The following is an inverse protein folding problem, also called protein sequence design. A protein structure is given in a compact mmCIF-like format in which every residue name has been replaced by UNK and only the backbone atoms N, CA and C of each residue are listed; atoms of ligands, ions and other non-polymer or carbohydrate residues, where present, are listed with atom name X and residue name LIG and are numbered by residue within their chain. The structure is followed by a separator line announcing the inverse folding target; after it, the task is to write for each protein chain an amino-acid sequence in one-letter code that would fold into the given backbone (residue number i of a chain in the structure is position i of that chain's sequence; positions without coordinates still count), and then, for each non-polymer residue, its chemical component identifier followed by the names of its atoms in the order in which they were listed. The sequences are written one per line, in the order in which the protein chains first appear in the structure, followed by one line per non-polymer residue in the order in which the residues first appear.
data_IF_838425479583
#
_entry.id   IF_838425479583
#
_cell.length_a   1.000
_cell.length_b   1.000
_cell.length_c   1.000
_cell.angle_alpha   90.00
_cell.angle_beta   90.00
_cell.angle_gamma   90.00
#
_symmetry.space_group_name_H-M   'P 1'
#
loop_
_entity.id
_entity.type
_entity.pdbx_description
1 polymer ?
#
# COMPACT_ATOMS: atom_id res chain seq x y z
N UNK A 1 37.99 -8.30 3.67
CA UNK A 1 36.46 -7.12 4.32
C UNK A 1 35.90 -6.81 3.53
N UNK A 2 34.56 -6.80 3.15
CA UNK A 2 33.84 -6.44 2.67
C UNK A 2 33.63 -4.85 3.34
N UNK A 3 33.88 -3.53 2.21
CA UNK A 3 33.67 -1.83 3.09
C UNK A 3 32.34 -1.56 3.23
N UNK A 4 30.98 -2.32 2.49
CA UNK A 4 29.66 -1.70 2.36
C UNK A 4 29.12 -2.84 2.37
N UNK A 5 27.55 -2.73 3.75
CA UNK A 5 26.95 -3.27 4.23
C UNK A 5 25.61 -2.52 3.86
N UNK A 6 25.26 -2.80 2.87
CA UNK A 6 24.15 -2.09 2.23
C UNK A 6 22.72 -3.12 2.60
N UNK A 7 21.98 -2.83 3.76
CA UNK A 7 20.88 -2.90 4.63
C UNK A 7 19.62 -2.59 3.46
N UNK A 8 19.15 -3.79 2.59
CA UNK A 8 18.19 -3.09 1.75
C UNK A 8 16.40 -3.28 2.65
N UNK A 9 15.98 -1.98 3.41
CA UNK A 9 14.85 -2.36 3.61
C UNK A 9 14.10 -1.92 3.03
N UNK A 10 13.02 -2.82 3.29
CA UNK A 10 11.97 -2.84 2.23
C UNK A 10 10.66 -2.25 3.18
N UNK A 11 10.35 -0.99 2.96
CA UNK A 11 8.86 -0.21 3.50
C UNK A 11 7.85 -0.58 2.93
N UNK A 12 6.75 -0.60 3.37
CA UNK A 12 5.28 -0.90 3.51
C UNK A 12 4.50 0.20 3.59
N UNK A 13 4.03 1.02 2.38
CA UNK A 13 3.26 2.23 2.96
C UNK A 13 2.07 1.61 3.05
N UNK A 14 1.05 1.55 4.22
CA UNK A 14 -0.12 1.41 4.51
C UNK A 14 -0.99 2.64 5.00
N UNK A 15 -2.14 2.85 4.38
CA UNK A 15 -3.24 3.40 5.01
C UNK A 15 -4.03 3.22 6.21
N UNK A 16 -3.38 3.91 7.83
CA UNK A 16 -3.96 3.77 8.73
C UNK A 16 -5.23 5.22 9.06
N UNK A 17 -6.24 4.57 9.67
CA UNK A 17 -7.25 5.83 9.40
C UNK A 17 -6.57 6.07 11.32
N UNK A 18 -6.69 7.38 12.00
CA UNK A 18 -6.70 7.95 13.01
C UNK A 18 -7.30 8.66 13.38
N UNK A 19 -8.28 8.31 14.70
CA UNK A 19 -8.73 9.74 15.03
C UNK A 19 -8.20 11.26 15.38
N UNK A 20 -8.84 12.94 15.59
CA UNK A 20 -8.47 13.71 15.13
C UNK A 20 -7.21 13.83 16.81
N UNK A 21 -8.27 13.16 17.94
CA UNK A 21 -7.54 13.26 19.01
C UNK A 21 -5.73 12.95 18.83
N UNK A 22 -5.99 11.74 18.18
CA UNK A 22 -4.70 10.68 17.89
C UNK A 22 -4.00 11.18 17.08
N UNK A 23 -4.06 12.00 16.34
CA UNK A 23 -3.17 12.73 14.72
C UNK A 23 -2.65 13.84 15.91
N UNK A 24 -3.48 14.46 16.12
CA UNK A 24 -3.06 15.48 16.63
C UNK A 24 -1.82 15.39 17.86
N UNK A 25 -1.90 14.11 18.79
CA UNK A 25 -1.34 14.05 20.15
C UNK A 25 0.30 13.51 18.98
N UNK A 26 0.17 12.64 18.30
CA UNK A 26 1.25 11.70 17.27
C UNK A 26 2.35 13.63 16.58
N UNK A 27 1.19 14.22 15.83
CA UNK A 27 1.76 15.62 15.65
C UNK A 27 2.86 15.99 16.74
N UNK A 28 2.11 16.67 18.30
CA UNK A 28 2.95 17.05 19.29
C UNK A 28 3.97 16.21 19.99
N UNK A 29 3.53 15.07 19.69
CA UNK A 29 5.27 13.94 20.00
C UNK A 29 6.03 14.05 19.53
N UNK A 30 6.04 13.81 17.86
CA UNK A 30 6.64 14.02 16.78
C UNK A 30 7.66 15.05 17.16
N UNK A 31 6.87 16.54 17.00
CA UNK A 31 7.43 17.80 17.53
C UNK A 31 8.58 18.11 18.75
N UNK A 32 7.73 17.49 19.48
CA UNK A 32 8.42 17.15 20.88
C UNK A 32 9.94 16.47 20.86
N UNK A 33 9.78 15.06 20.46
CA UNK A 33 11.32 14.27 19.80
C UNK A 33 12.13 14.75 19.10
N UNK A 34 11.58 15.95 17.93
CA UNK A 34 12.19 15.83 16.53
C UNK A 34 12.32 15.46 16.01
N UNK A 35 11.29 14.49 15.40
CA UNK A 35 10.80 13.20 14.68
C UNK A 35 9.97 13.46 13.72
N UNK A 36 9.66 12.55 13.21
CA UNK A 36 8.71 12.50 11.88
C UNK A 36 7.42 11.69 12.66
N UNK A 37 6.40 11.85 12.38
CA UNK A 37 5.47 11.24 12.55
C UNK A 37 5.14 9.58 12.22
N UNK A 38 5.83 9.17 10.93
CA UNK A 38 5.84 8.10 10.45
C UNK A 38 6.82 7.29 11.54
N UNK A 39 8.00 7.85 11.96
CA UNK A 39 8.98 7.21 12.95
C UNK A 39 7.92 7.00 14.66
N UNK A 40 7.30 7.93 14.89
CA UNK A 40 6.78 8.20 16.02
C UNK A 40 5.87 6.86 16.15
N UNK A 41 4.98 6.59 15.09
CA UNK A 41 3.93 5.63 14.82
C UNK A 41 4.54 4.63 15.18
N UNK A 42 5.89 4.24 14.09
CA UNK A 42 6.53 2.76 14.05
C UNK A 42 7.31 2.45 15.18
N UNK A 43 7.93 3.28 15.95
CA UNK A 43 8.29 2.86 17.18
C UNK A 43 7.43 2.51 18.05
N UNK A 44 6.24 3.27 18.05
CA UNK A 44 4.82 2.98 19.47
C UNK A 44 4.66 1.76 18.66
N UNK A 45 4.73 1.50 17.73
CA UNK A 45 4.49 -0.12 17.61
C UNK A 45 5.08 -0.85 17.60
N UNK A 46 5.74 -0.72 17.36
CA UNK A 46 7.49 -1.61 17.41
C UNK A 46 7.91 -2.00 18.99
N UNK A 47 7.07 -0.69 20.18
CA UNK A 47 7.38 -1.16 21.34
C UNK A 47 6.34 -2.05 21.74
N UNK A 48 4.99 -2.02 21.66
CA UNK A 48 3.52 -2.38 21.82
C UNK A 48 3.97 -3.46 21.36
N UNK A 49 4.60 -4.50 20.29
CA UNK A 49 4.61 -5.51 19.67
C UNK A 49 5.87 -6.39 20.89
N UNK A 50 6.86 -5.66 21.24
CA UNK A 50 8.12 -6.20 22.37
C UNK A 50 7.36 -6.13 23.43
N UNK A 51 6.64 -5.22 23.90
CA UNK A 51 6.42 -5.44 25.28
C UNK A 51 5.15 -6.27 25.78
N UNK A 52 4.35 -6.23 24.99
CA UNK A 52 3.03 -7.47 24.80
C UNK A 52 3.60 -8.60 25.16
N UNK A 53 3.38 -9.31 26.29
CA UNK A 53 4.09 -10.58 26.51
C UNK A 53 2.98 -11.88 26.03
N UNK A 54 1.31 -11.62 26.02
CA UNK A 54 0.55 -12.42 25.06
C UNK A 54 0.36 -12.38 23.49
N UNK A 55 0.89 -11.13 23.36
CA UNK A 55 1.12 -10.84 21.75
C UNK A 55 1.85 -11.65 21.16
N UNK A 56 3.22 -11.40 21.89
CA UNK A 56 4.54 -12.47 21.67
C UNK A 56 4.38 -13.66 22.29
N UNK A 57 3.43 -14.59 22.85
CA UNK A 57 3.48 -15.16 23.06
C UNK A 57 2.22 -16.24 21.70
N UNK A 58 1.58 -15.00 21.37
CA UNK A 58 0.78 -15.84 20.15
C UNK A 58 1.16 -15.43 18.76
N UNK A 59 2.23 -15.00 18.57
CA UNK A 59 3.53 -14.37 17.66
C UNK A 59 4.27 -16.44 17.45
N UNK A 60 4.03 -17.30 18.62
CA UNK A 60 4.78 -18.32 18.44
C UNK A 60 4.23 -19.68 18.08
N UNK A 61 2.41 -19.20 18.03
CA UNK A 61 1.75 -20.02 17.62
C UNK A 61 1.56 -20.08 15.87
N UNK A 62 1.38 -21.27 15.63
CA UNK A 62 0.99 -21.63 14.06
C UNK A 62 -0.11 -20.27 13.28
N UNK A 63 -1.23 -20.06 14.32
CA UNK A 63 -2.20 -19.25 13.99
C UNK A 63 -1.62 -17.45 13.62
N UNK A 64 -0.41 -17.15 14.30
CA UNK A 64 -0.34 -15.80 13.88
C UNK A 64 0.60 -15.85 11.93
N UNK A 65 0.89 -17.10 11.75
CA UNK A 65 1.46 -17.23 11.00
C UNK A 65 0.23 -17.28 9.14
N UNK A 66 -0.81 -17.63 10.27
CA UNK A 66 -2.10 -17.77 9.10
C UNK A 66 -2.75 -16.95 9.02
N UNK A 67 -2.66 -15.16 9.56
CA UNK A 67 -3.25 -13.98 10.00
C UNK A 67 -3.60 -13.40 8.44
N UNK A 68 -4.33 -13.46 7.98
CA UNK A 68 -4.73 -12.44 6.93
C UNK A 68 -4.14 -11.17 6.75
N UNK A 69 -3.64 -10.40 5.77
CA UNK A 69 -2.86 -9.21 5.60
C UNK A 69 -4.44 -8.42 5.44
N UNK A 70 -4.41 -7.38 6.61
CA UNK A 70 -5.59 -6.26 6.20
C UNK A 70 -5.25 -4.93 6.18
N UNK A 71 -4.11 -4.93 6.33
CA UNK A 71 -3.77 -3.55 6.17
C UNK A 71 -3.59 -2.89 4.60
N UNK A 72 -4.32 -1.71 4.25
CA UNK A 72 -4.38 -1.26 3.15
C UNK A 72 -3.16 -0.85 2.69
N UNK A 73 -2.51 -1.52 1.96
CA UNK A 73 -1.00 -1.32 1.31
C UNK A 73 -1.31 -0.54 0.12
N UNK A 74 -1.10 0.64 0.10
CA UNK A 74 -1.01 1.48 -1.37
C UNK A 74 -0.09 0.89 -1.59
N UNK A 75 0.21 -0.56 -2.60
CA UNK A 75 0.78 -1.02 -3.67
C UNK A 75 1.07 -0.04 -4.65
N UNK A 76 2.68 0.34 -4.68
CA UNK A 76 3.40 1.41 -5.49
C UNK A 76 3.13 0.26 -6.80
N UNK A 77 3.02 0.40 -8.23
CA UNK A 77 3.10 -0.16 -9.18
C UNK A 77 4.77 -0.66 -8.94
N UNK A 78 4.36 -2.21 -9.10
CA UNK A 78 5.81 -2.75 -9.89
C UNK A 78 6.01 -2.55 -11.02
N UNK A 79 6.99 -2.46 -11.58
CA UNK A 79 7.39 -2.14 -12.75
C UNK A 79 7.19 -3.60 -12.91
N UNK A 80 5.77 -3.61 -14.17
CA UNK A 80 5.74 -4.95 -14.92
C UNK A 80 7.41 -5.40 -15.59
N UNK A 81 7.14 -6.69 -15.05
CA UNK A 81 8.12 -7.91 -15.71
C UNK A 81 7.51 -8.35 -16.72
N UNK A 82 7.73 -7.71 -17.87
CA UNK A 82 7.39 -7.97 -18.96
C UNK A 82 8.33 -9.46 -19.64
N UNK A 83 6.89 -10.59 -19.80
CA UNK A 83 7.36 -11.70 -20.09
C UNK A 83 6.04 -12.33 -19.65
N UNK A 84 5.23 -12.80 -20.51
CA UNK A 84 5.12 -13.37 -22.29
C UNK A 84 3.65 -13.49 -22.61
N UNK A 85 3.71 -12.26 -23.85
CA UNK A 85 2.06 -12.48 -24.18
C UNK A 85 2.13 -14.13 -24.99
N UNK A 86 1.94 -14.73 -24.74
CA UNK A 86 1.87 -16.21 -25.55
C UNK A 86 0.45 -16.16 -26.13
N UNK A 87 0.41 -15.83 -27.25
CA UNK A 87 0.10 -16.09 -28.75
C UNK A 87 -0.76 -17.12 -28.71
N UNK A 88 -2.11 -17.45 -29.11
CA UNK A 88 -3.05 -17.43 -30.16
C UNK A 88 -4.67 -17.45 -30.14
N UNK A 89 -5.38 -17.64 -31.60
CA UNK A 89 -6.55 -16.31 -32.26
C UNK A 89 -7.86 -17.43 -31.94
N UNK A 90 -9.02 -16.40 -32.66
CA UNK A 90 -10.07 -16.50 -33.64
C UNK A 90 -10.10 -14.97 -33.66
N UNK A 91 -9.88 -14.81 -34.86
CA UNK A 91 -10.35 -14.31 -36.19
C UNK A 91 -11.94 -14.27 -36.33
N UNK A 92 -12.67 -13.17 -36.10
CA UNK A 92 -13.52 -12.47 -36.91
C UNK A 92 -14.69 -12.95 -37.73
N UNK A 93 -15.54 -12.17 -37.42
CA UNK A 93 -16.14 -11.75 -38.31
C UNK A 93 -17.49 -10.53 -37.67
N UNK A 94 -17.16 -9.38 -38.87
CA UNK A 94 -17.99 -8.92 -39.16
C UNK A 94 -19.03 -9.04 -39.05
N UNK A 95 -19.75 -7.15 -38.95
CA UNK A 95 -20.34 -6.69 -40.03
C UNK A 95 -20.34 -5.28 -39.33
N UNK A 96 -20.59 -4.16 -39.72
CA UNK A 96 -20.98 -2.92 -39.94
C UNK A 96 -22.41 -2.67 -39.21
N UNK A 97 -22.50 -1.18 -38.64
CA UNK A 97 -23.04 -0.39 -39.77
C UNK A 97 -23.06 0.86 -38.81
N UNK A 98 -22.43 2.10 -39.19
CA UNK A 98 -22.53 3.84 -39.01
C UNK A 98 -24.14 4.09 -39.59
N UNK A 99 -24.30 4.48 -38.41
CA UNK A 99 -24.22 6.57 -39.71
C UNK A 99 -24.66 7.83 -38.39
N UNK A 100 -23.85 8.25 -38.70
CA UNK A 100 -23.95 10.09 -38.54
C UNK A 100 -25.14 10.66 -39.57
N UNK A 101 -25.57 11.67 -39.20
CA UNK A 101 -25.48 12.85 -39.41
C UNK A 101 -25.98 14.39 -38.66
N UNK A 102 -25.09 15.36 -37.96
CA UNK A 102 -25.67 16.77 -37.79
C UNK A 102 -26.79 17.54 -37.68
N UNK A 103 -26.44 18.16 -36.77
CA UNK A 103 -27.17 19.65 -37.20
C UNK A 103 -26.87 20.35 -35.46
N UNK A 104 -26.02 21.15 -35.82
CA UNK A 104 -26.40 22.73 -36.43
C UNK A 104 -27.39 23.61 -35.55
N UNK A 105 -26.49 24.55 -34.86
CA UNK A 105 -27.37 26.38 -35.11
C UNK A 105 -27.70 26.59 -33.65
N UNK A 106 -27.46 27.53 -32.60
CA UNK A 106 -28.06 29.05 -32.41
C UNK A 106 -29.38 29.13 -31.74
N UNK A 107 -29.57 29.84 -30.92
CA UNK A 107 -30.25 30.80 -30.32
C UNK A 107 -30.99 30.10 -28.83
N UNK A 108 -31.50 31.44 -27.73
CA UNK A 108 -31.72 32.49 -28.36
C UNK A 108 -31.09 33.94 -27.25
#
# INVERSE_FOLDING_TARGET
MPLLEVIQTKQISASIRLSDTTATQVDQYAAFIRACADDVVEQALSYVFSKDRDFQEFLKTPEARQVASTLRIRKAPAPEAVESAGKKPISALESLSIPTPVAAGSKA
#
